data_IF_727062769814
#
_entry.id   IF_727062769814
#
_cell.length_a   1.000
_cell.length_b   1.000
_cell.length_c   1.000
_cell.angle_alpha   90.00
_cell.angle_beta   90.00
_cell.angle_gamma   90.00
#
_symmetry.space_group_name_H-M   'P 1'
#
loop_
_entity.id
_entity.type
_entity.pdbx_description
1 polymer ?
#
# COMPACT_ATOMS: atom_id res chain seq x y z
N UNK A 1 17.08 19.73 12.76
CA UNK A 1 17.66 19.82 13.95
C UNK A 1 18.61 20.92 13.40
N UNK A 2 19.12 22.04 14.13
CA UNK A 2 20.41 23.18 13.80
C UNK A 2 21.79 22.13 13.65
N UNK A 3 21.83 22.24 12.37
CA UNK A 3 23.31 21.47 12.09
C UNK A 3 24.56 22.71 13.01
N UNK A 4 23.67 23.59 12.95
CA UNK A 4 24.03 25.20 13.87
C UNK A 4 24.67 24.29 15.33
N UNK A 5 23.72 23.82 16.02
CA UNK A 5 24.13 23.23 17.34
C UNK A 5 25.50 21.97 17.23
N UNK A 6 25.18 21.29 17.07
CA UNK A 6 26.31 20.95 16.89
C UNK A 6 27.74 20.78 16.30
N UNK A 7 27.57 21.69 15.60
CA UNK A 7 29.14 22.32 15.22
C UNK A 7 29.42 23.29 16.08
N UNK A 8 28.55 24.19 16.41
CA UNK A 8 29.27 25.19 17.76
C UNK A 8 29.66 24.84 19.01
N UNK A 9 29.13 23.17 19.31
CA UNK A 9 29.32 22.50 20.58
C UNK A 9 30.80 21.98 20.17
N UNK A 10 31.04 21.32 18.86
CA UNK A 10 32.31 20.68 18.83
C UNK A 10 33.18 21.84 18.37
N UNK A 11 32.98 22.75 17.99
CA UNK A 11 34.04 24.03 17.45
C UNK A 11 34.25 24.78 19.52
N UNK A 12 33.43 24.99 20.38
CA UNK A 12 33.43 25.47 21.38
C UNK A 12 34.66 24.22 22.29
N UNK A 13 33.91 22.99 22.49
CA UNK A 13 34.74 21.74 22.74
C UNK A 13 36.42 21.83 22.24
N UNK A 14 36.44 22.25 20.90
CA UNK A 14 37.69 22.25 20.37
C UNK A 14 38.79 23.87 21.08
N UNK A 15 38.06 24.87 20.93
CA UNK A 15 38.91 25.99 21.81
C UNK A 15 38.70 26.12 23.01
N UNK A 16 38.07 25.53 23.67
CA UNK A 16 38.15 24.76 25.16
C UNK A 16 39.04 24.00 25.24
N UNK A 17 39.55 23.32 24.97
CA UNK A 17 40.72 22.15 24.75
C UNK A 17 42.42 22.40 24.64
N UNK A 18 42.24 23.46 23.43
CA UNK A 18 43.22 24.23 23.28
C UNK A 18 43.48 25.60 23.91
N UNK A 19 42.23 25.99 24.62
CA UNK A 19 42.79 27.09 25.83
C UNK A 19 43.39 26.52 26.96
N UNK A 20 43.02 24.58 27.59
CA UNK A 20 42.94 24.47 28.48
C UNK A 20 44.87 24.15 27.95
N UNK A 21 45.33 23.56 27.21
CA UNK A 21 46.44 23.00 26.85
C UNK A 21 47.26 23.63 26.66
N UNK A 22 47.12 25.04 26.33
CA UNK A 22 47.80 26.14 26.07
C UNK A 22 48.30 27.04 27.66
N UNK A 23 46.92 26.78 28.53
CA UNK A 23 46.98 27.21 30.08
C UNK A 23 47.75 26.37 30.48
N UNK A 24 47.51 24.89 30.95
CA UNK A 24 48.36 23.98 31.37
C UNK A 24 50.05 24.32 30.82
N UNK A 25 50.22 24.31 29.65
CA UNK A 25 51.68 24.40 29.10
C UNK A 25 52.34 25.74 30.18
N UNK A 26 51.62 26.63 30.27
CA UNK A 26 52.24 27.94 30.83
C UNK A 26 52.20 27.67 32.46
N UNK A 27 51.06 27.15 32.67
CA UNK A 27 51.25 26.87 34.41
C UNK A 27 52.32 26.41 34.48
N UNK A 28 52.42 25.01 33.84
CA UNK A 28 54.02 23.68 34.03
C UNK A 28 54.93 24.44 33.58
N UNK A 29 55.25 25.97 33.16
CA UNK A 29 56.34 26.36 32.75
C UNK A 29 56.96 27.41 34.39
N UNK A 30 55.90 28.08 34.48
CA UNK A 30 56.13 28.86 35.94
C UNK A 30 56.19 28.04 36.87
N UNK A 31 55.84 26.78 37.18
CA UNK A 31 55.96 26.22 38.38
C UNK A 31 57.33 25.48 38.20
N UNK A 32 57.89 25.34 37.22
CA UNK A 32 59.30 24.94 36.41
C UNK A 32 60.24 25.68 36.84
N UNK A 33 59.93 27.43 36.56
CA UNK A 33 60.61 27.91 36.68
C UNK A 33 61.00 28.45 37.99
N UNK A 34 59.87 28.48 38.73
CA UNK A 34 59.76 28.55 40.44
C UNK A 34 60.53 27.68 40.95
N UNK A 35 60.27 26.37 40.90
CA UNK A 35 61.34 25.53 40.87
C UNK A 35 62.56 25.70 41.24
N UNK A 36 62.69 25.45 39.41
CA UNK A 36 64.42 26.12 39.36
C UNK A 36 65.22 27.26 40.41
N UNK A 37 64.23 28.16 40.44
CA UNK A 37 64.30 29.51 41.18
C UNK A 37 64.77 29.22 42.37
N UNK A 38 63.93 28.12 43.29
CA UNK A 38 63.95 28.17 44.55
C UNK A 38 65.11 27.39 45.18
N UNK A 39 65.70 26.81 43.97
CA UNK A 39 67.06 25.35 44.35
C UNK A 39 68.53 26.07 44.06
N UNK A 40 69.38 26.54 44.97
CA UNK A 40 70.56 27.01 44.74
C UNK A 40 71.29 25.96 44.05
N UNK A 41 71.10 26.21 42.97
CA UNK A 41 72.54 25.12 41.62
C UNK A 41 73.86 25.21 42.12
N UNK A 42 74.92 24.23 42.17
CA UNK A 42 76.37 24.19 41.96
C UNK A 42 76.68 23.94 40.72
N UNK A 43 77.96 24.61 40.36
CA UNK A 43 78.28 23.82 39.63
C UNK A 43 79.21 22.81 38.86
N UNK A 44 78.84 21.62 39.82
CA UNK A 44 79.64 20.12 39.51
C UNK A 44 77.72 19.45 39.40
N UNK A 45 76.42 19.90 40.20
CA UNK A 45 75.57 19.52 39.83
C UNK A 45 75.30 18.98 38.56
N UNK A 46 74.93 17.80 38.49
CA UNK A 46 74.78 17.04 37.21
C UNK A 46 73.06 17.55 36.33
N UNK A 47 72.48 18.20 37.29
CA UNK A 47 71.58 18.69 35.99
C UNK A 47 71.53 20.17 35.83
N UNK A 48 72.59 21.09 36.20
CA UNK A 48 72.99 22.17 36.34
C UNK A 48 72.66 22.35 34.43
N UNK A 49 73.56 21.66 34.06
CA UNK A 49 73.97 21.95 32.49
C UNK A 49 72.84 21.65 31.37
N UNK A 50 71.92 21.07 32.13
CA UNK A 50 70.54 20.64 31.40
C UNK A 50 69.83 21.53 31.52
N UNK A 51 69.44 22.44 32.96
CA UNK A 51 68.70 23.37 33.29
C UNK A 51 69.20 24.91 32.40
N UNK A 52 70.46 24.71 32.24
CA UNK A 52 70.88 25.73 31.78
C UNK A 52 70.28 25.71 30.45
N UNK A 53 70.45 24.83 29.54
CA UNK A 53 70.26 24.17 28.05
C UNK A 53 68.85 24.42 28.06
N UNK A 54 68.07 24.51 28.69
CA UNK A 54 66.44 24.44 28.84
C UNK A 54 66.12 25.46 29.12
N UNK A 55 66.64 26.61 29.77
CA UNK A 55 66.42 28.09 29.87
C UNK A 55 67.22 28.67 28.87
N UNK A 56 67.75 28.26 27.66
CA UNK A 56 68.55 29.01 26.18
C UNK A 56 67.92 28.45 25.76
N UNK A 57 66.91 27.69 25.41
CA UNK A 57 66.14 27.06 24.30
C UNK A 57 64.54 26.98 24.57
N UNK A 58 64.27 27.51 26.17
CA UNK A 58 62.81 27.71 26.58
C UNK A 58 61.67 28.01 25.74
N UNK A 59 62.02 28.78 25.14
CA UNK A 59 61.25 29.87 24.34
C UNK A 59 60.55 28.79 22.87
N UNK A 60 61.97 28.41 22.26
CA UNK A 60 61.86 27.15 21.15
C UNK A 60 60.58 25.99 21.39
N UNK A 61 61.52 25.52 22.74
CA UNK A 61 61.30 24.40 23.53
C UNK A 61 59.28 24.44 23.37
N UNK A 62 58.79 25.49 23.67
CA UNK A 62 57.59 26.03 24.34
C UNK A 62 56.70 26.44 23.03
N UNK A 63 57.31 26.67 21.46
CA UNK A 63 56.86 26.54 20.45
C UNK A 63 56.93 25.43 19.63
N UNK A 64 57.62 24.88 20.14
CA UNK A 64 57.66 23.29 19.34
C UNK A 64 56.65 22.30 20.03
N UNK A 65 56.18 22.53 21.82
CA UNK A 65 55.41 21.50 22.53
C UNK A 65 53.74 22.22 21.72
N UNK A 66 54.02 23.75 21.94
CA UNK A 66 52.27 24.36 21.69
C UNK A 66 51.98 23.93 20.26
N UNK A 67 53.16 24.04 19.06
CA UNK A 67 52.33 23.87 17.78
C UNK A 67 52.30 21.75 17.79
N UNK A 68 53.12 21.04 18.29
CA UNK A 68 52.65 19.69 18.61
C UNK A 68 51.16 19.80 19.07
N UNK A 69 50.99 20.02 20.44
CA UNK A 69 49.70 19.80 20.78
C UNK A 69 48.83 20.32 20.24
N UNK A 70 48.75 21.61 19.39
CA UNK A 70 47.59 22.68 18.58
C UNK A 70 46.96 21.18 17.20
N UNK A 71 48.45 20.54 16.84
CA UNK A 71 48.38 19.29 15.40
C UNK A 71 47.54 17.85 16.06
N UNK A 72 48.03 17.93 17.25
CA UNK A 72 47.10 16.84 18.34
C UNK A 72 45.61 16.73 18.25
N UNK A 73 45.27 17.90 18.67
CA UNK A 73 43.88 17.99 19.46
C UNK A 73 43.36 18.53 17.80
N UNK A 74 43.98 19.39 17.17
CA UNK A 74 43.16 19.32 15.76
C UNK A 74 42.99 18.27 14.98
N UNK A 75 43.92 17.42 14.82
CA UNK A 75 43.73 16.07 14.49
C UNK A 75 42.68 15.11 14.83
N UNK A 76 42.71 15.72 16.20
CA UNK A 76 41.59 14.57 16.81
C UNK A 76 40.38 15.29 16.11
N UNK A 77 39.96 16.15 16.54
CA UNK A 77 38.39 17.26 16.01
C UNK A 77 38.24 16.94 15.05
N UNK A 78 38.97 16.92 13.97
CA UNK A 78 38.81 17.03 12.51
C UNK A 78 38.76 15.19 12.29
N UNK A 79 39.18 14.51 12.74
CA UNK A 79 39.52 13.05 12.61
C UNK A 79 37.64 12.07 13.05
N UNK A 80 37.08 12.70 13.93
CA UNK A 80 35.76 12.43 14.68
C UNK A 80 34.80 12.85 13.81
N UNK A 81 34.58 13.89 13.47
CA UNK A 81 33.38 14.11 12.26
C UNK A 81 33.21 13.15 11.32
N UNK A 82 34.93 13.04 10.40
CA UNK A 82 34.78 12.13 9.23
C UNK A 82 34.37 11.02 9.56
N UNK A 83 34.90 10.17 10.37
CA UNK A 83 34.06 9.02 11.03
C UNK A 83 32.89 9.12 11.00
N UNK A 84 32.19 9.74 11.69
CA UNK A 84 30.53 9.88 11.50
C UNK A 84 29.96 9.84 10.40
N UNK A 85 30.89 10.67 9.23
CA UNK A 85 30.30 10.56 7.82
C UNK A 85 30.60 9.33 7.18
N UNK A 86 31.18 8.37 7.32
CA UNK A 86 31.79 6.67 7.08
C UNK A 86 30.52 6.17 7.34
N UNK A 87 30.29 6.20 8.65
CA UNK A 87 28.95 5.54 9.40
C UNK A 87 27.84 5.87 8.96
N UNK A 88 27.45 7.17 8.87
CA UNK A 88 26.10 7.68 8.20
C UNK A 88 26.14 6.93 6.51
N UNK A 89 27.64 7.22 5.79
CA UNK A 89 27.52 6.31 4.48
C UNK A 89 26.46 4.68 4.37
N UNK A 90 28.28 4.49 5.33
CA UNK A 90 27.48 2.91 5.33
C UNK A 90 25.99 2.41 5.71
N UNK A 91 25.36 3.17 6.65
CA UNK A 91 23.89 3.04 7.12
C UNK A 91 22.99 3.51 5.90
N UNK A 92 23.55 4.50 5.22
CA UNK A 92 22.83 4.86 4.09
C UNK A 92 22.48 3.35 2.88
N UNK A 93 24.21 2.88 2.51
CA UNK A 93 24.17 1.89 1.65
C UNK A 93 22.77 0.41 1.85
N UNK A 94 22.79 0.06 3.33
CA UNK A 94 22.08 -0.21 3.91
C UNK A 94 20.05 0.08 3.73
N UNK A 95 19.84 1.40 3.28
CA UNK A 95 18.92 1.53 3.13
C UNK A 95 18.61 1.26 1.36
N UNK A 96 19.45 0.59 0.98
CA UNK A 96 18.99 0.24 -0.79
C UNK A 96 18.85 -1.34 -0.86
N UNK A 97 19.08 -1.70 0.44
CA UNK A 97 18.24 -3.25 0.63
C UNK A 97 16.99 -3.16 1.67
N UNK A 98 15.66 -3.15 1.44
CA UNK A 98 15.00 -3.28 2.83
C UNK A 98 15.14 -4.46 3.54
N UNK A 99 15.63 -3.78 4.88
CA UNK A 99 15.51 -5.15 5.97
C UNK A 99 15.04 -4.64 6.71
N UNK A 100 14.57 -5.66 8.02
CA UNK A 100 13.74 -5.30 9.54
C UNK A 100 14.97 -4.78 10.39
N UNK A 101 16.07 -4.86 10.27
CA UNK A 101 16.93 -4.65 11.47
C UNK A 101 17.18 -3.19 11.56
N UNK A 102 16.79 -3.04 12.78
CA UNK A 102 17.00 -1.08 12.87
C UNK A 102 18.78 -1.02 12.70
N UNK A 103 18.99 0.67 12.44
CA UNK A 103 20.40 1.14 11.78
C UNK A 103 20.74 1.86 13.48
N UNK A 104 21.89 1.41 13.86
CA UNK A 104 22.32 2.07 14.70
C UNK A 104 23.72 2.83 14.31
N UNK A 105 23.35 4.21 15.14
CA UNK A 105 24.57 5.26 15.04
C UNK A 105 24.76 5.73 16.27
N UNK A 106 26.67 6.32 16.39
CA UNK A 106 27.23 7.01 17.90
C UNK A 106 25.58 7.82 18.15
N UNK A 107 25.71 8.22 19.40
CA UNK A 107 24.95 9.17 20.18
C UNK A 107 24.71 10.55 20.08
N UNK A 108 26.51 10.59 19.46
CA UNK A 108 26.09 12.11 18.73
C UNK A 108 25.35 12.45 17.37
N UNK A 109 25.03 11.62 16.93
CA UNK A 109 24.54 11.67 15.62
C UNK A 109 22.83 10.94 15.70
N UNK A 110 22.44 10.58 16.70
CA UNK A 110 21.20 10.38 16.88
C UNK A 110 19.77 10.02 16.48
N UNK A 111 20.05 11.76 15.78
CA UNK A 111 18.94 12.40 15.03
C UNK A 111 18.92 11.60 13.85
N UNK A 112 20.03 11.72 13.33
CA UNK A 112 20.26 10.86 11.89
C UNK A 112 19.80 9.34 11.68
N UNK A 113 20.39 8.63 12.75
CA UNK A 113 19.73 7.69 13.15
C UNK A 113 18.23 7.45 13.24
N UNK A 114 17.90 8.23 13.96
CA UNK A 114 16.29 8.35 13.86
C UNK A 114 15.35 8.30 12.39
N UNK A 115 16.26 9.62 11.77
CA UNK A 115 15.78 10.08 10.45
C UNK A 115 15.83 8.92 9.30
N UNK A 116 16.86 7.84 9.42
CA UNK A 116 17.42 6.90 9.00
C UNK A 116 16.44 5.90 8.97
N UNK A 117 15.82 5.21 10.25
CA UNK A 117 15.70 4.08 10.52
C UNK A 117 13.74 4.31 10.45
N UNK A 118 13.24 5.71 10.31
CA UNK A 118 12.27 5.93 9.78
C UNK A 118 11.93 6.12 8.14
N UNK A 119 12.97 6.16 7.13
CA UNK A 119 12.74 6.41 5.80
C UNK A 119 13.30 4.25 5.68
N UNK A 120 13.68 3.70 6.28
CA UNK A 120 13.75 2.24 6.05
C UNK A 120 12.59 1.77 6.51
N UNK A 121 12.01 2.38 7.45
CA UNK A 121 10.57 1.38 7.81
C UNK A 121 9.86 1.84 6.84
N UNK A 122 9.36 2.86 6.06
CA UNK A 122 8.92 3.11 5.14
C UNK A 122 9.13 2.53 3.88
N UNK A 123 10.44 2.48 3.33
CA UNK A 123 11.05 1.91 2.31
C UNK A 123 10.68 0.03 2.25
N UNK A 124 10.77 -0.57 3.74
CA UNK A 124 10.16 -1.64 4.22
C UNK A 124 8.75 -2.06 3.81
N UNK A 125 7.73 -0.98 4.20
CA UNK A 125 6.65 -1.32 4.29
C UNK A 125 6.29 -1.30 2.68
N UNK A 126 7.02 -0.37 2.13
CA UNK A 126 6.69 -0.18 1.14
C UNK A 126 7.15 -1.52 -0.25
N UNK A 127 8.36 -1.83 0.37
CA UNK A 127 8.36 -3.07 -0.62
C UNK A 127 7.55 -4.97 -0.32
N UNK A 128 7.14 -4.41 0.61
CA UNK A 128 6.08 -5.72 0.94
C UNK A 128 4.62 -4.99 0.64
N UNK A 129 4.19 -3.97 0.21
CA UNK A 129 2.85 -3.49 -0.40
C UNK A 129 3.69 -3.90 -1.91
N UNK A 130 4.69 -3.09 -2.48
CA UNK A 130 4.96 -3.73 -4.23
C UNK A 130 4.68 -4.81 -4.35
N UNK A 131 4.87 -6.03 -3.22
CA UNK A 131 5.60 -7.55 -3.62
C UNK A 131 3.60 -7.96 -3.66
N UNK A 132 3.15 -7.68 -2.89
CA UNK A 132 1.61 -8.28 -2.40
C UNK A 132 1.12 -7.51 -3.38
N UNK A 133 1.17 -6.82 -4.25
CA UNK A 133 0.68 -5.93 -5.16
C UNK A 133 0.83 -7.08 -6.80
N UNK A 134 2.19 -7.38 -6.59
CA UNK A 134 3.09 -7.99 -7.82
C UNK A 134 2.26 -9.59 -7.47
N UNK A 135 2.03 -10.04 -6.62
CA UNK A 135 1.13 -11.77 -5.94
C UNK A 135 0.02 -11.54 -6.40
N UNK A 136 -0.38 -10.40 -5.46
CA UNK A 136 -1.99 -10.36 -6.79
C UNK A 136 -2.78 -10.30 -7.87
N UNK A 137 -1.50 -9.51 -8.49
CA UNK A 137 -1.61 -9.54 -9.82
C UNK A 137 -0.97 -10.48 -11.11
N UNK A 138 0.12 -11.63 -10.21
CA UNK A 138 0.47 -12.73 -10.68
C UNK A 138 -0.83 -13.86 -10.05
N UNK A 139 -1.80 -13.95 -9.25
CA UNK A 139 -2.66 -15.09 -8.97
C UNK A 139 -3.50 -14.94 -9.66
N UNK A 140 -4.24 -13.27 -10.20
CA UNK A 140 -4.89 -12.68 -10.92
C UNK A 140 -4.71 -13.46 -12.69
N UNK A 141 -3.42 -13.46 -13.17
CA UNK A 141 -3.36 -13.84 -14.37
C UNK A 141 -2.91 -15.47 -14.43
N UNK A 142 -2.84 -15.96 -13.09
CA UNK A 142 -3.09 -17.67 -13.17
C UNK A 142 -4.18 -18.23 -13.05
N UNK A 143 -5.20 -17.37 -12.74
CA UNK A 143 -6.62 -17.88 -12.52
C UNK A 143 -7.74 -17.09 -13.64
N UNK A 144 -6.96 -16.52 -14.42
CA UNK A 144 -7.92 -16.05 -15.65
C UNK A 144 -7.72 -16.88 -16.52
N UNK A 145 -6.55 -17.88 -16.84
CA UNK A 145 -5.86 -18.73 -17.55
C UNK A 145 -6.41 -19.72 -17.21
N UNK A 146 -6.72 -20.40 -16.00
CA UNK A 146 -7.44 -21.17 -15.70
C UNK A 146 -8.71 -21.48 -16.48
N UNK A 147 -9.68 -20.12 -15.75
CA UNK A 147 -11.22 -20.65 -15.79
C UNK A 147 -11.34 -19.79 -17.35
N UNK A 148 -10.61 -19.36 -18.45
CA UNK A 148 -10.77 -18.86 -19.46
C UNK A 148 -10.54 -19.95 -20.35
N UNK A 149 -9.65 -20.98 -20.12
CA UNK A 149 -9.13 -22.30 -20.71
C UNK A 149 -10.48 -23.37 -20.41
N UNK A 150 -11.28 -23.46 -19.21
CA UNK A 150 -12.23 -24.45 -19.61
C UNK A 150 -13.32 -24.38 -20.28
N UNK A 151 -14.20 -23.11 -20.10
CA UNK A 151 -15.04 -22.89 -21.62
C UNK A 151 -14.32 -23.10 -22.77
N UNK A 152 -13.73 -22.63 -23.37
CA UNK A 152 -12.38 -22.56 -24.19
C UNK A 152 -12.11 -24.19 -24.98
N UNK A 153 -12.23 -24.84 -24.20
CA UNK A 153 -11.40 -26.16 -24.01
C UNK A 153 -13.10 -27.30 -24.27
N UNK A 154 -14.03 -26.90 -24.06
CA UNK A 154 -15.59 -27.34 -24.10
C UNK A 154 -16.14 -26.94 -25.25
N UNK A 155 -16.05 -25.52 -25.62
CA UNK A 155 -16.03 -25.34 -27.18
C UNK A 155 -15.72 -26.14 -28.00
N UNK A 156 -13.68 -26.21 -28.37
CA UNK A 156 -13.55 -26.82 -29.13
C UNK A 156 -13.57 -28.28 -28.99
N UNK A 157 -13.86 -28.85 -27.67
CA UNK A 157 -14.91 -30.25 -27.90
C UNK A 157 -16.05 -30.93 -28.39
N UNK A 158 -16.68 -29.90 -27.82
CA UNK A 158 -18.41 -30.16 -28.95
C UNK A 158 -18.49 -29.88 -30.52
N UNK A 159 -17.55 -28.38 -30.90
CA UNK A 159 -17.41 -28.17 -32.15
C UNK A 159 -16.60 -29.43 -33.00
N UNK A 160 -15.47 -29.91 -32.32
CA UNK A 160 -15.01 -31.04 -32.72
C UNK A 160 -15.48 -32.27 -33.04
N UNK A 161 -16.49 -32.70 -31.80
CA UNK A 161 -17.24 -33.88 -32.18
C UNK A 161 -18.42 -33.42 -33.32
N UNK A 162 -19.13 -32.43 -33.14
CA UNK A 162 -19.86 -31.92 -34.29
C UNK A 162 -19.41 -32.20 -35.92
N UNK A 163 -17.91 -32.03 -35.94
CA UNK A 163 -17.27 -31.71 -37.48
C UNK A 163 -16.80 -33.41 -37.73
N UNK A 164 -16.43 -34.22 -36.60
CA UNK A 164 -15.95 -35.61 -36.69
C UNK A 164 -17.13 -36.43 -37.08
N UNK A 165 -18.26 -36.21 -36.20
CA UNK A 165 -19.81 -36.72 -36.49
C UNK A 165 -20.93 -36.39 -37.16
N UNK A 166 -20.43 -36.19 -38.43
CA UNK A 166 -21.63 -35.85 -39.44
C UNK A 166 -22.84 -36.52 -39.29
N UNK A 167 -23.08 -37.89 -38.72
CA UNK A 167 -24.52 -38.59 -38.96
C UNK A 167 -24.91 -38.38 -37.93
N UNK A 168 -24.80 -37.66 -36.71
CA UNK A 168 -25.78 -37.35 -35.74
C UNK A 168 -26.87 -36.67 -35.95
N UNK A 169 -27.47 -37.06 -34.57
CA UNK A 169 -29.25 -37.17 -34.53
C UNK A 169 -29.37 -35.22 -34.93
N UNK A 170 -30.40 -34.64 -35.35
CA UNK A 170 -30.62 -33.43 -35.07
C UNK A 170 -30.85 -32.63 -34.14
N UNK A 171 -31.19 -33.61 -32.85
CA UNK A 171 -31.95 -33.06 -31.24
C UNK A 171 -30.24 -32.95 -30.56
N UNK A 172 -29.44 -34.40 -31.26
CA UNK A 172 -28.22 -34.24 -30.33
C UNK A 172 -27.20 -33.34 -31.13
N UNK A 173 -27.12 -33.00 -32.05
CA UNK A 173 -26.51 -31.59 -33.37
C UNK A 173 -27.24 -30.16 -32.13
N UNK A 174 -28.16 -30.20 -32.16
CA UNK A 174 -28.69 -28.58 -31.17
C UNK A 174 -28.78 -28.45 -30.07
N UNK A 175 -28.14 -30.16 -29.33
CA UNK A 175 -28.18 -29.77 -28.17
C UNK A 175 -26.12 -29.56 -27.80
N UNK A 176 -25.58 -30.08 -28.49
CA UNK A 176 -23.62 -29.36 -28.77
C UNK A 176 -23.95 -28.15 -29.07
N UNK A 177 -24.49 -27.76 -30.29
CA UNK A 177 -24.28 -26.46 -30.93
C UNK A 177 -24.90 -25.37 -29.76
N UNK A 178 -25.90 -25.69 -28.77
CA UNK A 178 -26.52 -24.96 -27.47
C UNK A 178 -25.04 -24.83 -26.54
N UNK A 179 -24.36 -26.43 -26.59
CA UNK A 179 -23.41 -25.92 -24.98
C UNK A 179 -22.40 -24.90 -25.56
N UNK A 180 -22.24 -25.63 -27.31
CA UNK A 180 -20.76 -24.56 -27.86
C UNK A 180 -21.36 -23.09 -27.55
N UNK A 181 -22.61 -22.68 -27.65
CA UNK A 181 -23.20 -21.33 -28.01
C UNK A 181 -23.07 -20.50 -26.21
N UNK A 182 -22.81 -21.38 -25.04
CA UNK A 182 -23.42 -20.91 -23.88
C UNK A 182 -21.87 -20.99 -23.36
N UNK A 183 -21.14 -21.88 -23.66
CA UNK A 183 -19.80 -21.93 -22.82
C UNK A 183 -18.75 -20.55 -24.21
N UNK A 184 -19.27 -20.52 -25.32
CA UNK A 184 -18.47 -19.18 -25.94
C UNK A 184 -19.12 -17.64 -25.36
N UNK A 185 -20.43 -17.55 -24.82
CA UNK A 185 -20.85 -16.42 -24.18
C UNK A 185 -19.92 -16.22 -23.24
N UNK A 186 -20.20 -17.18 -22.04
CA UNK A 186 -19.05 -17.24 -21.10
C UNK A 186 -18.00 -17.16 -21.04
N UNK A 187 -16.75 -17.15 -22.38
CA UNK A 187 -15.93 -16.35 -22.48
C UNK A 187 -16.10 -15.49 -23.14
N UNK A 188 -16.91 -14.88 -23.31
CA UNK A 188 -17.19 -13.74 -23.67
C UNK A 188 -17.44 -12.65 -22.38
N UNK A 189 -18.24 -13.18 -21.30
CA UNK A 189 -18.39 -12.52 -20.38
C UNK A 189 -17.37 -12.34 -19.13
N UNK A 190 -15.99 -13.42 -19.64
CA UNK A 190 -14.89 -13.25 -18.67
C UNK A 190 -13.96 -12.63 -19.23
N UNK A 191 -13.99 -12.69 -20.40
CA UNK A 191 -12.63 -11.41 -21.18
C UNK A 191 -13.45 -10.23 -21.10
N UNK A 192 -14.69 -9.79 -21.28
CA UNK A 192 -15.02 -8.87 -20.12
C UNK A 192 -14.04 -7.92 -19.24
N UNK A 193 -14.89 -9.27 -18.05
CA UNK A 193 -14.70 -9.13 -16.65
C UNK A 193 -12.81 -8.64 -16.70
N UNK A 194 -12.16 -9.00 -17.72
CA UNK A 194 -10.66 -9.54 -17.42
C UNK A 194 -10.10 -7.76 -18.00
N UNK A 195 -11.16 -6.83 -19.10
CA UNK A 195 -11.11 -6.04 -19.70
C UNK A 195 -11.24 -4.82 -18.62
N UNK A 196 -11.95 -5.30 -17.95
CA UNK A 196 -12.34 -3.84 -17.02
C UNK A 196 -11.41 -3.90 -15.83
N UNK A 197 -11.12 -5.33 -15.46
CA UNK A 197 -9.68 -4.89 -14.23
C UNK A 197 -8.66 -4.52 -14.94
N UNK A 198 -8.61 -4.87 -15.93
CA UNK A 198 -6.80 -4.06 -16.64
C UNK A 198 -6.99 -2.81 -16.72
N UNK A 199 -8.41 -2.40 -17.13
CA UNK A 199 -8.21 -1.25 -17.67
C UNK A 199 -8.71 -0.33 -16.12
N UNK A 200 -9.26 -0.75 -15.15
CA UNK A 200 -9.24 -0.53 -13.35
C UNK A 200 -7.84 -0.44 -13.21
N UNK A 201 -6.98 -1.21 -13.46
CA UNK A 201 -5.76 -1.54 -12.40
C UNK A 201 -4.46 -0.84 -13.25
N UNK A 202 -4.88 0.31 -14.70
CA UNK A 202 -3.35 0.33 -15.33
C UNK A 202 -4.48 1.87 -15.72
N UNK A 203 -5.16 2.53 -15.64
CA UNK A 203 -6.24 3.81 -15.45
C UNK A 203 -6.76 4.50 -14.03
N UNK A 204 -5.96 5.62 -13.65
CA UNK A 204 -6.82 6.08 -12.69
C UNK A 204 -7.84 6.62 -12.98
N UNK A 205 -9.23 5.98 -12.73
CA UNK A 205 -10.46 5.96 -13.40
C UNK A 205 -10.24 7.63 -13.05
N UNK A 206 -10.86 8.36 -14.09
CA UNK A 206 -11.70 9.71 -13.79
C UNK A 206 -13.00 9.30 -14.08
N UNK A 207 -13.67 10.08 -12.99
CA UNK A 207 -14.99 10.21 -13.09
C UNK A 207 -15.46 10.98 -14.15
N UNK A 208 -16.52 10.56 -15.31
CA UNK A 208 -16.98 11.99 -16.22
C UNK A 208 -18.53 12.29 -15.28
N UNK A 209 -18.72 12.48 -14.33
CA UNK A 209 -19.95 12.90 -13.44
C UNK A 209 -20.91 13.94 -14.35
N UNK A 210 -22.19 13.05 -15.14
CA UNK A 210 -23.50 13.93 -15.44
C UNK A 210 -24.62 13.50 -14.57
N UNK A 211 -25.43 14.97 -14.55
CA UNK A 211 -26.76 14.60 -13.74
C UNK A 211 -27.60 13.75 -14.39
N UNK A 212 -27.77 12.45 -13.15
CA UNK A 212 -28.24 11.52 -14.20
C UNK A 212 -29.91 11.48 -13.06
N UNK A 213 -31.15 10.98 -13.53
CA UNK A 213 -32.08 10.56 -13.18
C UNK A 213 -31.87 9.19 -12.69
N UNK A 214 -31.21 9.25 -11.63
CA UNK A 214 -30.93 7.49 -10.81
C UNK A 214 -32.25 6.95 -10.44
N UNK A 215 -33.97 7.47 -10.38
CA UNK A 215 -34.67 6.78 -10.41
C UNK A 215 -35.05 5.86 -11.82
N UNK A 216 -34.99 6.45 -12.96
CA UNK A 216 -35.34 6.15 -14.05
C UNK A 216 -34.12 4.65 -14.45
N UNK A 217 -33.37 5.16 -14.15
CA UNK A 217 -32.16 4.26 -14.62
C UNK A 217 -32.24 2.93 -13.58
N UNK A 218 -32.14 3.24 -12.31
CA UNK A 218 -32.86 2.27 -11.85
C UNK A 218 -34.00 1.24 -12.38
N UNK A 219 -35.53 1.63 -12.19
CA UNK A 219 -36.00 1.03 -13.08
C UNK A 219 -35.90 0.31 -14.37
N UNK A 220 -34.94 1.15 -15.39
CA UNK A 220 -34.50 0.72 -16.63
C UNK A 220 -33.59 -0.94 -16.16
N UNK A 221 -32.93 -0.95 -15.34
CA UNK A 221 -32.49 -1.91 -15.20
C UNK A 221 -32.73 -3.21 -14.32
N UNK A 222 -33.81 -2.71 -13.16
CA UNK A 222 -34.73 -3.71 -13.18
C UNK A 222 -35.49 -4.17 -14.22
N UNK A 223 -36.07 -3.49 -15.14
CA UNK A 223 -36.80 -4.10 -15.81
C UNK A 223 -36.16 -5.11 -16.78
N UNK A 224 -34.70 -4.88 -17.16
CA UNK A 224 -33.79 -5.20 -18.11
C UNK A 224 -34.15 -7.52 -17.34
N UNK A 225 -33.82 -7.43 -16.24
CA UNK A 225 -33.42 -8.49 -15.87
C UNK A 225 -34.67 -9.39 -15.71
N UNK A 226 -36.19 -9.11 -16.21
CA UNK A 226 -37.50 -9.50 -16.05
C UNK A 226 -37.56 -10.68 -16.26
N UNK A 227 -36.36 -11.01 -17.54
CA UNK A 227 -36.97 -12.16 -18.13
C UNK A 227 -35.95 -13.17 -17.45
N UNK A 228 -34.89 -12.91 -16.69
CA UNK A 228 -33.95 -13.70 -16.30
C UNK A 228 -34.30 -14.38 -14.75
N UNK A 229 -35.52 -13.79 -13.75
CA UNK A 229 -36.62 -14.12 -12.68
C UNK A 229 -37.25 -14.92 -13.11
N UNK A 230 -38.04 -14.78 -14.09
CA UNK A 230 -39.38 -15.96 -14.60
C UNK A 230 -38.59 -17.12 -14.83
N UNK A 231 -37.31 -17.20 -15.19
CA UNK A 231 -36.47 -18.36 -15.57
C UNK A 231 -36.53 -19.12 -14.34
N UNK A 232 -36.18 -18.20 -12.96
CA UNK A 232 -35.46 -18.50 -11.53
C UNK A 232 -37.00 -18.54 -11.07
N UNK A 233 -37.92 -18.34 -11.13
CA UNK A 233 -38.88 -18.25 -10.41
C UNK A 233 -38.67 -17.60 -9.85
N UNK A 234 -38.41 -16.17 -9.38
CA UNK A 234 -38.10 -14.72 -8.66
C UNK A 234 -39.23 -13.70 -9.16
N UNK A 235 -39.40 -12.78 -8.08
CA UNK A 235 -40.55 -11.82 -8.36
C UNK A 235 -39.21 -10.59 -7.78
N UNK A 236 -40.13 -9.61 -8.23
CA UNK A 236 -39.24 -7.99 -7.81
C UNK A 236 -40.42 -7.58 -6.44
N UNK A 237 -39.81 -7.00 -5.61
CA UNK A 237 -40.36 -6.05 -4.62
C UNK A 237 -39.64 -5.04 -4.66
N UNK A 238 -39.87 -3.41 -4.90
CA UNK A 238 -39.64 -2.45 -5.36
C UNK A 238 -40.00 -1.30 -4.15
N UNK A 239 -39.23 -0.40 -3.85
CA UNK A 239 -39.46 0.79 -3.15
C UNK A 239 -38.96 2.09 -3.30
N UNK A 240 -38.96 2.45 -4.72
CA UNK A 240 -37.82 3.36 -5.89
C UNK A 240 -38.66 4.93 -5.64
N UNK A 241 -38.16 5.85 -4.72
CA UNK A 241 -38.05 7.64 -4.80
C UNK A 241 -37.93 7.73 -6.43
N UNK A 242 -39.30 8.56 -6.74
CA UNK A 242 -39.75 9.18 -8.14
C UNK A 242 -37.85 10.27 -7.96
N UNK A 243 -37.87 10.45 -9.41
CA UNK A 243 -37.39 11.23 -9.63
C UNK A 243 -35.91 12.14 -8.99
N UNK A 244 -35.04 11.03 -8.18
CA UNK A 244 -34.10 11.30 -7.64
C UNK A 244 -33.09 11.39 -8.59
N UNK A 245 -32.37 12.88 -8.47
CA UNK A 245 -31.52 12.51 -9.54
C UNK A 245 -29.60 13.15 -8.67
N UNK A 246 -29.07 12.25 -9.34
CA UNK A 246 -27.32 12.16 -8.58
C UNK A 246 -26.48 12.46 -9.73
N UNK A 247 -25.66 13.62 -9.55
CA UNK A 247 -24.31 13.82 -10.16
C UNK A 247 -23.48 12.63 -10.09
N UNK A 248 -23.33 11.73 -11.13
CA UNK A 248 -22.61 10.51 -11.01
C UNK A 248 -22.22 10.27 -12.24
N UNK A 249 -20.95 9.04 -12.71
CA UNK A 249 -20.71 8.67 -14.14
C UNK A 249 -22.16 7.66 -14.45
N UNK A 250 -22.57 8.18 -14.99
CA UNK A 250 -23.69 7.48 -15.69
C UNK A 250 -23.55 5.57 -15.97
N UNK A 251 -22.53 5.57 -16.64
CA UNK A 251 -22.15 4.04 -17.26
C UNK A 251 -21.10 2.89 -16.09
N UNK A 252 -21.00 3.81 -14.80
CA UNK A 252 -19.83 3.09 -13.89
C UNK A 252 -21.19 3.06 -13.01
N UNK A 253 -21.81 3.70 -12.87
CA UNK A 253 -22.90 3.32 -11.67
C UNK A 253 -23.91 2.60 -12.46
N UNK A 254 -24.22 2.67 -13.46
CA UNK A 254 -25.36 1.52 -14.29
C UNK A 254 -24.35 -0.30 -14.01
N UNK A 255 -23.29 0.32 -14.22
CA UNK A 255 -22.53 -1.09 -13.95
C UNK A 255 -22.58 -1.93 -12.27
N UNK A 256 -22.50 -0.78 -11.38
CA UNK A 256 -22.82 -1.16 -10.52
C UNK A 256 -23.91 -1.58 -9.59
N UNK A 257 -25.13 -1.15 -10.26
CA UNK A 257 -26.52 -1.69 -10.21
C UNK A 257 -26.35 -2.89 -10.93
N UNK A 258 -26.03 -3.11 -11.82
CA UNK A 258 -26.03 -4.47 -12.90
C UNK A 258 -25.16 -5.58 -11.54
N UNK A 259 -24.33 -5.57 -11.16
CA UNK A 259 -23.60 -6.33 -10.47
C UNK A 259 -23.84 -6.71 -8.79
N UNK A 260 -24.71 -5.94 -8.39
CA UNK A 260 -25.58 -6.14 -7.23
C UNK A 260 -26.93 -6.61 -7.17
N UNK A 261 -27.96 -6.81 -8.64
CA UNK A 261 -28.71 -7.20 -9.05
C UNK A 261 -28.47 -8.92 -9.49
N UNK A 262 -27.55 -8.68 -10.29
CA UNK A 262 -26.95 -9.59 -10.96
C UNK A 262 -26.46 -10.87 -9.53
N UNK A 263 -25.96 -10.23 -9.01
CA UNK A 263 -25.39 -11.44 -7.90
C UNK A 263 -26.92 -11.38 -6.71
N UNK A 264 -27.90 -10.96 -6.14
CA UNK A 264 -29.09 -11.03 -5.75
C UNK A 264 -29.85 -12.10 -6.60
N UNK A 265 -29.98 -12.05 -7.75
CA UNK A 265 -30.94 -12.95 -8.73
C UNK A 265 -30.07 -14.39 -8.44
N UNK A 266 -28.97 -13.89 -8.86
CA UNK A 266 -28.13 -15.31 -9.13
C UNK A 266 -27.85 -16.10 -7.56
N UNK A 267 -28.20 -15.81 -6.23
CA UNK A 267 -27.77 -16.48 -4.84
C UNK A 267 -29.15 -16.33 -4.23
N UNK A 268 -29.81 -15.74 -5.21
CA UNK A 268 -31.23 -16.16 -4.31
C UNK A 268 -32.29 -17.21 -4.57
N UNK A 269 -32.80 -17.94 -3.57
CA UNK A 269 -33.15 -18.92 -3.61
C UNK A 269 -34.40 -18.91 -4.45
N UNK A 270 -35.01 -20.50 -5.29
CA UNK A 270 -36.59 -20.13 -6.06
C UNK A 270 -37.78 -19.93 -5.41
N UNK A 271 -38.27 -19.36 -6.07
CA UNK A 271 -39.89 -19.02 -5.37
C UNK A 271 -39.40 -18.03 -4.55
N UNK A 272 -38.69 -16.86 -4.54
CA UNK A 272 -38.16 -15.93 -3.40
C UNK A 272 -38.40 -14.93 -4.26
N UNK A 273 -38.21 -13.46 -3.45
CA UNK A 273 -38.46 -12.20 -3.84
C UNK A 273 -37.04 -11.44 -3.70
N UNK A 274 -36.98 -10.36 -4.60
CA UNK A 274 -35.46 -9.96 -4.63
C UNK A 274 -36.19 -8.16 -4.29
N UNK A 275 -35.65 -7.94 -2.90
CA UNK A 275 -35.84 -6.38 -2.84
C UNK A 275 -34.95 -5.40 -2.92
N UNK A 276 -36.21 -4.68 -4.10
CA UNK A 276 -34.95 -3.30 -4.23
C UNK A 276 -35.94 -1.85 -3.54
N UNK A 277 -34.58 -1.12 -2.83
CA UNK A 277 -35.29 0.00 -2.48
C UNK A 277 -34.35 1.44 -2.60
N UNK A 278 -34.97 2.90 -3.01
CA UNK A 278 -34.19 3.36 -2.80
C UNK A 278 -34.73 4.88 -2.42
N UNK A 279 -33.80 5.33 -1.16
CA UNK A 279 -34.95 6.25 -0.30
C UNK A 279 -34.00 7.35 -0.38
N UNK A 280 -33.84 8.75 -0.77
CA UNK A 280 -32.97 10.53 -0.53
C UNK A 280 -33.29 10.17 0.82
N UNK A 281 -32.42 10.62 1.68
CA UNK A 281 -31.81 10.76 3.17
C UNK A 281 -31.07 12.51 2.98
N UNK A 282 -30.97 13.20 4.11
CA UNK A 282 -31.21 14.64 4.29
C UNK A 282 -29.83 14.70 3.50
N UNK A 283 -28.52 13.70 3.13
CA UNK A 283 -27.71 14.70 2.21
C UNK A 283 -26.69 13.42 1.36
N UNK A 284 -27.47 12.07 1.45
CA UNK A 284 -27.43 11.08 0.42
C UNK A 284 -28.55 10.25 0.42
N UNK A 285 -28.41 9.59 -1.03
CA UNK A 285 -29.10 8.64 -1.21
C UNK A 285 -28.69 7.49 -0.43
N UNK A 286 -29.43 6.28 -0.36
CA UNK A 286 -29.48 5.12 0.56
C UNK A 286 -30.11 3.86 -0.61
N UNK A 287 -29.28 2.86 -1.34
CA UNK A 287 -29.69 1.88 -1.86
C UNK A 287 -29.66 0.65 -1.18
N UNK A 288 -30.57 -0.23 -1.72
CA UNK A 288 -31.01 -1.78 -0.43
C UNK A 288 -30.77 -2.41 -1.88
N UNK A 289 -30.67 -3.63 -1.97
CA UNK A 289 -30.82 -4.35 -2.69
C UNK A 289 -30.55 -6.04 -1.94
N UNK A 290 -31.97 -6.80 -1.55
CA UNK A 290 -31.76 -7.75 -0.85
C UNK A 290 -32.51 -8.80 -1.28
N UNK A 291 -31.74 -10.04 -1.12
CA UNK A 291 -32.44 -11.31 -1.47
C UNK A 291 -32.23 -12.28 -0.77
N UNK A 292 -33.20 -13.26 -0.77
CA UNK A 292 -33.08 -14.70 0.07
C UNK A 292 -32.25 -15.42 -0.57
N UNK A 293 -31.08 -16.04 0.24
CA UNK A 293 -29.90 -17.06 -0.33
C UNK A 293 -29.38 -17.34 0.98
N UNK A 294 -28.61 -18.69 0.76
CA UNK A 294 -27.78 -18.50 1.83
C UNK A 294 -26.83 -17.56 2.80
N UNK A 295 -27.10 -17.45 3.95
CA UNK A 295 -26.21 -16.98 4.95
C UNK A 295 -24.94 -16.52 4.55
N UNK A 296 -24.47 -15.93 4.51
CA UNK A 296 -22.94 -15.48 4.40
C UNK A 296 -22.08 -15.21 5.98
N UNK A 297 -21.04 -16.23 6.52
CA UNK A 297 -20.68 -16.22 7.48
C UNK A 297 -19.87 -15.18 7.79
N UNK A 298 -19.50 -14.52 8.71
CA UNK A 298 -19.36 -12.71 9.24
C UNK A 298 -17.68 -13.42 9.34
N UNK A 299 -17.13 -13.88 9.11
CA UNK A 299 -15.70 -14.00 8.29
C UNK A 299 -15.41 -14.10 7.20
N UNK A 300 -16.21 -14.45 6.82
CA UNK A 300 -16.23 -13.99 4.92
C UNK A 300 -16.66 -13.04 4.37
N UNK A 301 -18.44 -12.36 5.13
CA UNK A 301 -19.23 -11.11 4.63
C UNK A 301 -18.06 -9.54 4.47
N UNK A 302 -17.04 -9.87 5.69
CA UNK A 302 -16.22 -8.78 5.42
C UNK A 302 -15.00 -8.74 4.37
N UNK A 303 -14.85 -10.14 3.47
CA UNK A 303 -14.36 -10.59 2.19
C UNK A 303 -14.82 -10.43 1.20
N UNK A 304 -16.13 -10.31 1.18
CA UNK A 304 -17.14 -10.53 -0.44
C UNK A 304 -16.82 -9.72 -1.36
N UNK A 305 -15.87 -7.99 -1.05
CA UNK A 305 -15.52 -6.83 -1.43
C UNK A 305 -14.43 -7.16 -2.05
N UNK A 306 -13.28 -7.71 -1.92
CA UNK A 306 -11.95 -8.65 -1.89
C UNK A 306 -12.06 -8.91 -3.29
N UNK A 307 -11.14 -8.69 -4.13
CA UNK A 307 -10.84 -9.23 -5.64
C UNK A 307 -10.93 -10.59 -5.52
N UNK A 308 -11.70 -11.05 -6.43
CA UNK A 308 -11.40 -12.58 -6.37
C UNK A 308 -12.14 -13.65 -5.46
N UNK A 309 -12.70 -12.75 -4.56
CA UNK A 309 -13.09 -14.03 -3.22
C UNK A 309 -14.62 -14.01 -3.64
N UNK A 310 -14.75 -15.78 -2.97
CA UNK A 310 -15.81 -15.99 -3.14
C UNK A 310 -16.45 -16.93 -2.07
N UNK A 311 -17.37 -16.10 -1.52
CA UNK A 311 -18.09 -17.18 -0.53
C UNK A 311 -18.15 -18.81 -0.36
N UNK A 312 -18.32 -19.30 -1.62
CA UNK A 312 -18.43 -21.09 -1.86
C UNK A 312 -17.00 -21.19 -2.70
N UNK A 313 -16.31 -22.25 -1.96
CA UNK A 313 -15.09 -22.98 -2.88
C UNK A 313 -15.92 -23.97 -3.59
N UNK A 314 -17.15 -24.30 -4.09
CA UNK A 314 -17.14 -24.83 -5.30
C UNK A 314 -17.44 -24.46 -6.60
N UNK A 315 -15.76 -24.93 -7.47
CA UNK A 315 -15.46 -24.71 -8.38
C UNK A 315 -16.47 -24.95 -9.60
N UNK A 316 -17.64 -25.77 -9.16
CA UNK A 316 -18.76 -26.27 -10.16
C UNK A 316 -20.06 -25.81 -10.50
N UNK A 317 -20.20 -24.30 -9.62
CA UNK A 317 -21.65 -23.79 -9.88
C UNK A 317 -21.59 -23.31 -11.26
N UNK A 318 -23.20 -23.15 -11.77
CA UNK A 318 -23.56 -22.47 -12.94
C UNK A 318 -23.49 -21.30 -13.16
N UNK A 319 -23.19 -20.46 -11.37
CA UNK A 319 -23.49 -19.36 -11.55
C UNK A 319 -22.39 -18.07 -11.12
N UNK A 320 -21.40 -19.18 -11.19
CA UNK A 320 -20.14 -18.27 -10.87
C UNK A 320 -19.47 -17.33 -11.73
N UNK A 321 -19.41 -15.85 -11.19
CA UNK A 321 -18.56 -14.92 -11.75
C UNK A 321 -17.27 -14.87 -11.08
N UNK A 322 -16.04 -14.34 -11.71
CA UNK A 322 -14.83 -14.23 -11.32
C UNK A 322 -14.65 -13.64 -10.26
N UNK A 323 -15.60 -13.61 -9.10
CA UNK A 323 -15.52 -12.60 -8.02
C UNK A 323 -15.23 -11.33 -7.47
N UNK A 324 -15.34 -10.58 -8.99
CA UNK A 324 -14.93 -9.55 -8.79
C UNK A 324 -15.85 -7.90 -9.25
N UNK A 325 -17.24 -8.58 -9.91
CA UNK A 325 -18.30 -7.78 -9.78
C UNK A 325 -18.43 -6.72 -8.25
N UNK A 326 -18.05 -7.41 -7.13
CA UNK A 326 -18.64 -6.83 -5.73
C UNK A 326 -17.68 -5.42 -5.55
N UNK A 327 -16.15 -6.53 -5.83
CA UNK A 327 -14.56 -5.51 -6.01
C UNK A 327 -15.05 -4.01 -6.57
N UNK A 328 -15.34 -4.59 -8.03
CA UNK A 328 -15.70 -3.37 -9.09
C UNK A 328 -16.46 -2.15 -8.26
N UNK A 329 -17.65 -2.96 -7.75
CA UNK A 329 -18.93 -2.26 -6.94
C UNK A 329 -18.59 -0.99 -6.08
N UNK A 330 -17.67 -1.23 -5.77
CA UNK A 330 -17.02 -0.76 -4.20
C UNK A 330 -16.16 -0.07 -4.72
N UNK A 331 -15.34 -0.15 -5.14
CA UNK A 331 -14.18 0.67 -6.00
C UNK A 331 -15.10 2.01 -6.65
N UNK A 332 -15.73 2.06 -7.50
CA UNK A 332 -16.80 2.87 -8.21
C UNK A 332 -17.34 3.74 -7.25
N UNK A 333 -18.14 3.33 -6.04
CA UNK A 333 -19.10 3.85 -5.31
C UNK A 333 -18.04 4.70 -4.30
N UNK A 334 -16.72 4.29 -3.92
CA UNK A 334 -16.27 5.33 -3.44
C UNK A 334 -15.23 5.81 -4.20
N UNK A 335 -15.06 5.97 -5.48
CA UNK A 335 -14.52 7.32 -6.20
C UNK A 335 -15.71 8.23 -6.48
N UNK A 336 -17.28 7.74 -6.33
CA UNK A 336 -18.49 8.65 -6.34
C UNK A 336 -18.46 9.13 -4.66
N UNK A 337 -17.31 8.96 -3.98
CA UNK A 337 -17.68 10.03 -2.37
C UNK A 337 -18.46 8.62 -1.73
N UNK A 338 -19.04 7.47 -1.78
CA UNK A 338 -20.28 6.99 -1.74
C UNK A 338 -19.40 5.92 -0.64
N UNK A 339 -20.69 4.66 0.04
CA UNK A 339 -19.50 3.65 1.18
C UNK A 339 -20.96 2.70 0.33
N UNK A 340 -20.68 1.41 0.62
CA UNK A 340 -20.92 -0.09 0.51
C UNK A 340 -21.01 -0.88 1.29
N UNK A 341 -21.49 -1.30 2.01
CA UNK A 341 -21.67 -2.85 2.72
C UNK A 341 -22.63 -3.44 3.02
N UNK A 342 -21.90 -4.85 3.06
CA UNK A 342 -23.38 -5.88 3.35
C UNK A 342 -23.63 -6.02 4.05
N UNK A 343 -24.81 -6.37 4.99
CA UNK A 343 -25.31 -7.51 5.69
C UNK A 343 -25.92 -9.18 5.35
N UNK A 344 -25.96 -10.50 6.31
CA UNK A 344 -26.03 -11.19 6.04
C UNK A 344 -26.88 -12.16 7.27
N UNK A 345 -27.89 -12.72 7.55
CA UNK A 345 -28.68 -12.83 8.41
C UNK A 345 -29.68 -13.64 8.24
N UNK A 346 -30.42 -14.55 8.92
CA UNK A 346 -31.00 -15.41 8.57
C UNK A 346 -31.96 -15.91 7.28
N UNK A 347 -31.08 -16.57 6.54
CA UNK A 347 -30.82 -16.29 4.78
C UNK A 347 -31.48 -15.26 3.91
N UNK A 348 -30.90 -14.05 4.89
CA UNK A 348 -31.25 -12.40 4.14
C UNK A 348 -29.96 -11.97 3.89
N UNK A 349 -29.33 -11.75 2.64
CA UNK A 349 -28.55 -10.79 2.14
C UNK A 349 -28.90 -9.65 1.54
N UNK A 350 -27.95 -8.35 2.41
CA UNK A 350 -28.70 -7.15 2.26
C UNK A 350 -27.04 -6.14 1.80
N UNK A 351 -27.57 -5.93 0.69
CA UNK A 351 -26.17 -4.70 0.36
C UNK A 351 -26.90 -3.51 0.41
N UNK A 352 -25.86 -2.76 1.20
CA UNK A 352 -26.32 -1.43 1.43
C UNK A 352 -25.35 0.09 0.60
N UNK A 353 -25.85 0.39 0.10
CA UNK A 353 -25.10 1.58 -1.03
C UNK A 353 -25.53 2.79 -0.38
N UNK A 354 -24.51 3.44 -0.31
CA UNK A 354 -24.80 5.06 0.20
C UNK A 354 -23.86 5.90 -0.77
N UNK A 355 -24.85 6.85 -1.60
CA UNK A 355 -24.55 8.40 -2.36
C UNK A 355 -24.43 9.23 -1.90
N UNK A 356 -23.63 10.63 -1.96
CA UNK A 356 -24.15 11.72 -1.99
C UNK A 356 -25.18 12.09 -2.72
N UNK A 357 -25.74 12.98 -2.26
CA UNK A 357 -26.79 13.61 -2.94
C UNK A 357 -25.56 15.01 -3.33
N UNK A 358 -25.13 14.88 -4.88
CA UNK A 358 -24.12 16.23 -5.25
C UNK A 358 -25.02 17.32 -4.47
N UNK A 359 -24.00 18.25 -4.72
CA UNK A 359 -24.27 19.54 -4.53
C UNK A 359 -24.34 20.63 -5.11
#
# INVERSE_FOLDING_TARGET
MNSTKLTRRILLQYFLSLIAYMGGLVLFTIIGIRISTSITWQLHDPLYELLQWVREYLLLILLLLGFLGWVLITYHFITKPLRYLDEIVRASERLATPSADPIFLPDDIKQVQDQLNLFREQAFRNGILAKEAEQRKNDLIVYLAHDLKTPLTSVIGYLTLLRDEPDISPELRARYTGIALSKAERLEDLINEFFDITRFNLTTLTLEPERTNFSRMLEQIISEFEPVLSEKELSWQTEIAPNVELLCDRDKMQRVLDNLIRNAVNYSYPGTAVFISMKPKDFHVEILVQNHGRTIPPDKLQRIFEQFFRADSSRGSATGGAGLGLAIAKEIIELHGGQICAQSANEQITFIVTLPLGI
#
